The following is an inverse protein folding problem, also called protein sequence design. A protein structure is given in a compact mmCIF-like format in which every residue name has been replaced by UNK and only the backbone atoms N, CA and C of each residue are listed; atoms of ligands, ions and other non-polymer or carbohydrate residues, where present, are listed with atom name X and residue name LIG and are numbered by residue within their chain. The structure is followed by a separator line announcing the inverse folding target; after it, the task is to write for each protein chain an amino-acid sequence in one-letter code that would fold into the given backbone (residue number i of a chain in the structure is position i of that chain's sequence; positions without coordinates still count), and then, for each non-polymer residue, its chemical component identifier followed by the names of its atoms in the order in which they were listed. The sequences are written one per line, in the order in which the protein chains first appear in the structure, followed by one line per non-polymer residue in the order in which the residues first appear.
data_IF_699777654253
#
_entry.id   IF_699777654253
#
_cell.length_a   1.000
_cell.length_b   1.000
_cell.length_c   1.000
_cell.angle_alpha   90.00
_cell.angle_beta   90.00
_cell.angle_gamma   90.00
#
_symmetry.space_group_name_H-M   'P 1'
#
loop_
_entity.id
_entity.type
_entity.pdbx_description
1 polymer ?
#
# COMPACT_ATOMS: atom_id res chain seq x y z
N UNK A 1 -13.82 -56.62 -36.78
CA UNK A 1 -14.88 -55.60 -35.87
C UNK A 1 -14.94 -55.89 -34.24
N UNK A 2 -13.74 -55.71 -33.31
CA UNK A 2 -13.54 -55.71 -32.11
C UNK A 2 -13.19 -54.73 -31.27
N UNK A 3 -13.44 -54.17 -31.90
CA UNK A 3 -12.39 -52.51 -31.22
C UNK A 3 -14.02 -51.62 -30.39
N UNK A 4 -15.35 -51.93 -30.89
CA UNK A 4 -16.54 -51.62 -30.60
C UNK A 4 -16.99 -52.42 -29.21
N UNK A 5 -16.50 -53.57 -28.82
CA UNK A 5 -16.55 -54.25 -27.83
C UNK A 5 -15.73 -53.92 -26.79
N UNK A 6 -14.10 -53.43 -27.24
CA UNK A 6 -13.42 -52.90 -26.42
C UNK A 6 -13.75 -51.48 -25.36
N UNK A 7 -14.07 -50.99 -26.33
CA UNK A 7 -14.39 -48.82 -25.75
C UNK A 7 -15.90 -49.45 -24.32
N UNK A 8 -16.38 -50.09 -25.03
CA UNK A 8 -18.35 -50.33 -24.11
C UNK A 8 -17.42 -51.48 -23.23
N UNK A 9 -16.39 -52.22 -23.08
CA UNK A 9 -15.57 -52.50 -21.40
C UNK A 9 -15.46 -51.57 -20.74
N UNK A 10 -14.66 -51.18 -21.72
CA UNK A 10 -13.86 -50.10 -20.67
C UNK A 10 -14.84 -48.87 -20.02
N UNK A 11 -15.54 -48.40 -20.65
CA UNK A 11 -16.93 -47.25 -20.31
C UNK A 11 -17.49 -48.33 -19.60
N UNK A 12 -17.87 -49.80 -19.18
CA UNK A 12 -18.75 -50.30 -18.20
C UNK A 12 -17.56 -50.05 -16.64
N UNK A 13 -15.99 -50.95 -17.10
CA UNK A 13 -15.74 -51.06 -16.10
C UNK A 13 -15.11 -49.59 -15.52
N UNK A 14 -15.12 -48.57 -16.25
CA UNK A 14 -15.22 -47.02 -15.45
C UNK A 14 -16.27 -46.93 -14.66
N UNK A 15 -17.22 -47.30 -15.26
CA UNK A 15 -18.83 -46.86 -14.53
C UNK A 15 -19.02 -47.81 -13.21
N UNK A 16 -18.10 -48.82 -13.14
CA UNK A 16 -18.35 -49.42 -12.00
C UNK A 16 -17.35 -48.56 -10.51
N UNK A 17 -16.30 -47.94 -11.16
CA UNK A 17 -15.71 -47.22 -10.26
C UNK A 17 -16.25 -45.63 -9.82
N UNK A 18 -17.29 -45.76 -9.57
CA UNK A 18 -18.13 -44.31 -9.61
C UNK A 18 -17.64 -43.48 -8.58
N UNK A 19 -16.84 -43.57 -7.79
CA UNK A 19 -16.24 -43.17 -6.40
C UNK A 19 -15.11 -42.48 -7.10
N UNK A 20 -14.47 -43.18 -7.73
CA UNK A 20 -12.84 -42.70 -8.30
C UNK A 20 -12.91 -41.47 -9.35
N UNK A 21 -14.08 -42.03 -10.04
CA UNK A 21 -14.56 -40.71 -11.53
C UNK A 21 -15.17 -39.44 -10.22
N UNK A 22 -15.56 -40.04 -9.42
CA UNK A 22 -16.51 -38.57 -8.39
C UNK A 22 -15.05 -37.48 -7.81
N UNK A 23 -14.84 -38.54 -7.45
CA UNK A 23 -13.35 -37.74 -6.81
C UNK A 23 -12.13 -37.08 -8.04
N UNK A 24 -11.97 -37.45 -9.07
CA UNK A 24 -11.34 -37.03 -10.16
C UNK A 24 -11.86 -35.92 -10.40
N UNK A 25 -13.09 -35.71 -10.88
CA UNK A 25 -14.52 -34.70 -10.77
C UNK A 25 -14.09 -33.30 -9.71
N UNK A 26 -14.26 -33.87 -8.72
CA UNK A 26 -13.91 -33.17 -7.18
C UNK A 26 -12.73 -32.60 -7.08
N UNK A 27 -11.45 -33.20 -7.52
CA UNK A 27 -10.21 -33.10 -7.42
C UNK A 27 -9.70 -31.47 -8.76
N UNK A 28 -10.54 -32.37 -9.67
CA UNK A 28 -10.04 -31.40 -10.38
C UNK A 28 -11.07 -29.57 -10.32
N UNK A 29 -12.13 -30.13 -9.90
CA UNK A 29 -13.06 -28.86 -9.85
C UNK A 29 -12.49 -27.77 -8.19
N UNK A 30 -12.12 -28.87 -7.30
CA UNK A 30 -10.79 -28.07 -6.39
C UNK A 30 -9.72 -27.57 -7.03
N UNK A 31 -9.01 -28.01 -8.04
CA UNK A 31 -8.21 -27.22 -8.81
C UNK A 31 -8.66 -25.78 -9.24
N UNK A 32 -9.82 -25.97 -10.43
CA UNK A 32 -10.32 -24.78 -10.46
C UNK A 32 -10.60 -23.67 -9.42
N UNK A 33 -11.51 -23.99 -8.63
CA UNK A 33 -11.37 -23.15 -7.15
C UNK A 33 -10.33 -22.47 -6.82
N UNK A 34 -9.14 -23.32 -6.74
CA UNK A 34 -8.02 -22.94 -6.08
C UNK A 34 -7.61 -22.29 -6.57
N UNK A 35 -7.34 -22.02 -8.52
CA UNK A 35 -6.90 -20.90 -9.37
C UNK A 35 -7.52 -19.36 -9.33
N UNK A 36 -9.08 -20.10 -9.24
CA UNK A 36 -9.74 -18.65 -9.04
C UNK A 36 -9.93 -17.87 -7.84
N UNK A 37 -9.60 -18.71 -6.47
CA UNK A 37 -9.36 -18.23 -5.35
C UNK A 37 -8.53 -17.50 -5.38
N UNK A 38 -7.15 -17.92 -6.07
CA UNK A 38 -5.65 -17.21 -5.97
C UNK A 38 -5.66 -16.30 -6.55
N UNK A 39 -6.37 -15.95 -8.03
CA UNK A 39 -7.21 -14.75 -8.54
C UNK A 39 -7.30 -13.81 -7.96
N UNK A 40 -8.82 -14.26 -7.17
CA UNK A 40 -9.18 -13.24 -6.57
C UNK A 40 -8.58 -12.51 -5.16
N UNK A 41 -7.75 -13.44 -4.51
CA UNK A 41 -7.05 -13.13 -3.54
C UNK A 41 -6.05 -11.63 -4.18
N UNK A 42 -5.50 -12.04 -5.61
CA UNK A 42 -4.25 -11.49 -5.88
C UNK A 42 -4.96 -10.04 -6.27
N UNK A 43 -6.04 -10.05 -6.69
CA UNK A 43 -6.72 -8.05 -6.79
C UNK A 43 -7.02 -7.92 -5.84
N UNK A 44 -7.43 -8.44 -4.90
CA UNK A 44 -7.87 -7.95 -3.69
C UNK A 44 -6.78 -7.32 -2.74
N UNK A 45 -5.69 -7.85 -2.69
CA UNK A 45 -4.15 -7.54 -2.11
C UNK A 45 -3.66 -6.09 -2.82
N UNK A 46 -3.78 -6.19 -3.95
CA UNK A 46 -3.68 -5.16 -5.27
C UNK A 46 -4.06 -4.01 -4.81
N UNK A 47 -5.77 -4.25 -4.90
CA UNK A 47 -6.44 -2.84 -4.44
C UNK A 47 -6.25 -2.55 -2.64
N UNK A 48 -5.78 -3.22 -1.87
CA UNK A 48 -5.76 -2.80 -0.71
C UNK A 48 -4.19 -2.31 -0.70
N UNK A 49 -3.37 -2.33 -0.85
CA UNK A 49 -1.77 -2.20 -1.17
C UNK A 49 -1.94 -0.96 -2.32
N UNK A 50 -2.64 -0.76 -2.81
CA UNK A 50 -2.69 0.92 -3.89
C UNK A 50 -3.39 1.78 -2.82
N UNK A 51 -4.31 1.41 -1.72
CA UNK A 51 -5.22 1.87 -0.76
C UNK A 51 -3.90 2.52 0.27
N UNK A 52 -3.15 1.84 0.60
CA UNK A 52 -1.96 2.28 1.72
C UNK A 52 -0.78 2.70 1.14
N UNK A 53 -0.67 2.84 -0.27
CA UNK A 53 0.12 3.59 -1.18
C UNK A 53 -0.25 5.28 -1.43
N UNK A 54 -1.40 5.14 -1.09
CA UNK A 54 -1.89 6.80 -1.65
C UNK A 54 -2.19 7.27 -0.25
N UNK A 55 -2.38 6.26 0.85
CA UNK A 55 -2.15 6.99 2.18
C UNK A 55 -0.72 7.64 2.42
N UNK A 56 0.22 7.04 2.22
CA UNK A 56 1.33 7.00 2.56
C UNK A 56 2.50 7.82 1.56
N UNK A 57 1.77 8.19 0.51
CA UNK A 57 1.90 9.35 -0.20
C UNK A 57 1.77 10.62 0.49
N UNK A 58 0.29 10.72 0.67
CA UNK A 58 -0.21 12.02 1.36
C UNK A 58 0.64 12.33 2.83
N UNK A 59 0.78 10.90 3.41
CA UNK A 59 1.54 11.26 4.72
C UNK A 59 3.42 12.27 4.35
N UNK A 60 3.87 11.37 3.28
CA UNK A 60 4.60 12.13 3.28
C UNK A 60 4.87 13.69 2.19
N UNK A 61 3.63 13.63 1.75
CA UNK A 61 3.63 15.55 1.44
C UNK A 61 3.13 16.60 2.88
N UNK A 62 2.34 15.73 3.40
CA UNK A 62 2.11 16.47 5.00
C UNK A 62 3.27 16.79 5.76
N UNK A 63 4.02 16.05 5.49
CA UNK A 63 5.51 16.07 6.56
C UNK A 63 6.30 16.86 5.62
N UNK A 64 6.58 17.31 4.42
CA UNK A 64 6.56 18.36 3.21
C UNK A 64 6.65 19.88 3.64
N UNK A 65 5.32 19.62 3.83
CA UNK A 65 4.52 20.81 4.00
C UNK A 65 4.41 21.41 5.74
N UNK A 66 4.48 20.37 6.31
CA UNK A 66 5.08 20.87 7.67
C UNK A 66 6.34 21.33 7.82
N UNK A 67 7.02 21.02 7.30
CA UNK A 67 8.52 21.12 7.43
C UNK A 67 8.74 22.51 6.63
N UNK A 68 7.97 22.58 5.64
CA UNK A 68 8.10 24.37 4.45
C UNK A 68 7.48 25.26 5.70
N UNK A 69 6.68 24.99 6.60
CA UNK A 69 5.98 25.80 7.16
C UNK A 69 6.53 26.44 8.61
N UNK A 70 7.34 25.29 9.11
CA UNK A 70 8.37 25.46 10.68
C UNK A 70 9.13 26.31 9.39
N UNK A 71 9.92 26.20 8.68
CA UNK A 71 10.66 27.09 7.93
C UNK A 71 10.34 28.79 7.63
N UNK A 72 9.11 28.59 7.38
CA UNK A 72 8.31 29.70 7.21
C UNK A 72 8.31 30.44 8.56
N UNK A 73 7.93 30.24 9.67
CA UNK A 73 7.07 30.33 11.06
C UNK A 73 8.46 30.72 11.87
N UNK A 74 9.61 30.08 11.77
CA UNK A 74 10.77 30.33 12.78
C UNK A 74 11.76 31.35 12.45
N UNK A 75 11.76 31.83 10.99
CA UNK A 75 12.32 33.14 10.67
C UNK A 75 12.01 34.57 10.44
N UNK A 76 11.20 34.11 9.28
CA UNK A 76 10.14 35.17 8.37
C UNK A 76 9.62 36.44 9.35
N UNK A 77 8.55 35.67 9.68
CA UNK A 77 7.64 36.51 10.24
C UNK A 77 8.60 37.61 11.86
N UNK A 78 9.04 37.05 12.81
CA UNK A 78 9.47 38.15 13.43
C UNK A 78 10.70 38.81 13.32
N UNK A 79 11.24 38.24 12.45
CA UNK A 79 12.41 39.33 11.85
C UNK A 79 11.65 40.46 10.73
N UNK A 80 11.32 39.57 9.93
CA UNK A 80 10.27 40.80 9.37
C UNK A 80 9.69 42.10 9.86
N UNK A 81 8.76 41.59 10.86
CA UNK A 81 8.09 42.22 11.41
C UNK A 81 8.71 43.31 12.50
N UNK A 82 10.09 42.59 13.06
CA UNK A 82 10.49 43.82 14.09
C UNK A 82 11.76 44.69 12.87
N UNK A 83 12.11 44.47 11.50
CA UNK A 83 12.96 45.25 10.96
C UNK A 83 11.91 46.23 9.86
N UNK A 84 10.51 45.69 9.42
CA UNK A 84 9.64 46.76 8.83
C UNK A 84 8.66 47.87 9.48
N UNK A 85 8.41 46.99 10.66
CA UNK A 85 7.31 47.92 11.92
C UNK A 85 8.19 48.56 12.90
N UNK A 86 9.45 47.71 13.26
CA UNK A 86 9.53 48.20 14.95
C UNK A 86 10.95 49.20 14.26
N UNK A 87 11.68 48.84 12.83
CA UNK A 87 12.35 49.71 12.34
C UNK A 87 14.11 49.19 12.78
N UNK A 88 13.87 48.37 13.43
CA UNK A 88 15.19 47.41 14.29
C UNK A 88 16.23 46.98 12.97
N UNK A 89 17.52 47.65 13.84
CA UNK A 89 18.66 47.80 13.13
C UNK A 89 19.52 46.74 14.23
N UNK A 90 20.25 45.47 13.52
CA UNK A 90 20.84 44.64 14.01
C UNK A 90 22.47 45.50 15.22
N UNK A 91 22.08 45.69 16.40
CA UNK A 91 23.14 46.74 16.80
C UNK A 91 24.95 46.11 17.03
N UNK A 92 25.95 47.18 16.16
CA UNK A 92 27.17 46.49 15.92
C UNK A 92 27.66 46.68 17.21
N UNK A 93 27.83 45.27 18.04
CA UNK A 93 28.91 45.23 18.77
C UNK A 93 29.12 46.57 19.82
N UNK A 94 29.22 47.57 20.02
CA UNK A 94 29.28 48.39 21.13
C UNK A 94 28.41 48.94 21.95
N UNK A 95 26.79 48.31 21.23
CA UNK A 95 25.60 48.38 22.26
C UNK A 95 24.81 47.28 22.97
N UNK A 96 25.68 45.96 22.91
CA UNK A 96 25.40 44.85 23.50
C UNK A 96 25.92 44.97 25.03
N UNK A 97 24.88 44.88 25.56
CA UNK A 97 24.20 45.14 27.11
C UNK A 97 24.46 43.54 27.85
N UNK A 98 25.37 42.70 28.22
CA UNK A 98 25.13 41.28 28.41
C UNK A 98 24.48 41.64 30.11
N UNK A 99 22.92 40.82 30.09
CA UNK A 99 22.80 40.53 31.88
C UNK A 99 22.28 39.71 31.82
N UNK A 100 23.42 39.75 32.77
CA UNK A 100 23.99 37.76 33.55
C UNK A 100 22.84 37.89 34.34
N UNK A 101 21.56 37.49 34.41
CA UNK A 101 20.87 36.81 35.44
C UNK A 101 21.16 35.85 36.59
N UNK A 102 20.73 36.26 38.03
CA UNK A 102 21.33 35.49 39.09
C UNK A 102 21.50 34.19 39.28
#
# INVERSE_FOLDING_TARGET
MSAIRLNQLILQDLGQHKLVILLLVAAMGSALAVIELTHMNRQLTISQDKLFQQRDALDMEWRNLLVEQRALSEHSRVEELAKKQLLMVRPLGQQDIVVDEP
#
